data_IF_747641964520
#
_entry.id   IF_747641964520
#
_cell.length_a   1.000
_cell.length_b   1.000
_cell.length_c   1.000
_cell.angle_alpha   90.00
_cell.angle_beta   90.00
_cell.angle_gamma   90.00
#
_symmetry.space_group_name_H-M   'P 1'
#
loop_
_entity.id
_entity.type
_entity.pdbx_description
1 polymer ?
#
# COMPACT_ATOMS: atom_id res chain seq x y z
N UNK A 1 14.65 -1.66 -1.88
CA UNK A 1 13.47 -1.60 -1.77
C UNK A 1 13.12 -2.66 -3.01
N UNK A 2 12.29 -3.47 -3.35
CA UNK A 2 11.42 -3.90 -4.36
C UNK A 2 10.23 -2.65 -5.17
N UNK A 3 10.37 -3.33 -6.57
CA UNK A 3 9.36 -2.69 -7.30
C UNK A 3 9.50 -1.05 -7.72
N UNK A 4 10.66 -0.47 -7.55
CA UNK A 4 11.24 0.79 -7.45
C UNK A 4 11.63 2.25 -6.42
N UNK A 5 10.82 0.86 -5.34
CA UNK A 5 10.70 1.66 -3.96
C UNK A 5 12.30 2.56 -3.40
N UNK A 6 12.28 3.30 -3.01
CA UNK A 6 13.36 4.51 -2.47
C UNK A 6 13.91 3.43 -1.18
N UNK A 7 15.06 3.61 -1.26
CA UNK A 7 15.69 2.53 0.10
C UNK A 7 16.21 4.31 1.05
N UNK A 8 15.96 3.94 2.51
CA UNK A 8 16.27 5.02 3.51
C UNK A 8 16.90 4.47 4.69
N UNK A 9 18.54 4.71 4.70
CA UNK A 9 19.15 4.29 6.00
C UNK A 9 18.44 4.94 7.75
N UNK A 10 18.35 4.06 8.45
CA UNK A 10 17.27 4.80 9.77
C UNK A 10 18.85 5.52 10.64
N UNK A 11 18.57 6.30 11.62
CA UNK A 11 19.43 6.26 12.67
C UNK A 11 20.03 5.18 13.50
N UNK A 12 19.13 3.68 13.69
CA UNK A 12 19.50 2.47 14.68
C UNK A 12 19.98 1.79 13.59
N UNK A 13 20.84 1.93 12.33
CA UNK A 13 21.47 0.68 11.52
C UNK A 13 20.45 0.13 11.02
N UNK A 14 18.96 0.33 10.70
CA UNK A 14 18.40 -0.06 9.98
C UNK A 14 18.25 0.61 9.08
N UNK A 15 16.96 0.38 7.96
CA UNK A 15 16.46 0.65 6.49
C UNK A 15 14.92 0.81 6.85
N UNK A 16 14.63 1.65 5.78
CA UNK A 16 12.89 1.68 5.30
C UNK A 16 13.21 2.11 4.42
N UNK A 17 11.64 1.60 3.19
CA UNK A 17 11.13 1.85 1.74
C UNK A 17 10.47 2.91 1.57
N UNK A 18 10.72 3.84 1.24
CA UNK A 18 9.28 4.84 0.62
C UNK A 18 9.25 4.08 -0.82
N UNK A 19 7.95 3.38 -0.33
CA UNK A 19 6.95 2.63 -1.89
C UNK A 19 6.62 3.78 -2.81
N UNK A 20 6.15 3.07 -3.69
CA UNK A 20 6.08 4.01 -5.25
C UNK A 20 4.34 3.77 -5.03
N UNK A 21 3.75 4.55 -5.66
CA UNK A 21 2.07 4.14 -5.53
C UNK A 21 1.72 2.80 -6.58
N UNK A 22 0.94 1.66 -5.87
CA UNK A 22 0.99 0.57 -6.16
C UNK A 22 1.54 -0.34 -5.40
N UNK A 23 2.80 0.14 -4.41
CA UNK A 23 2.79 -1.10 -3.66
C UNK A 23 2.63 -0.86 -2.46
N UNK A 24 3.11 -1.62 -1.38
CA UNK A 24 3.38 -1.64 -0.12
C UNK A 24 4.25 -3.19 0.85
N UNK A 25 3.96 -3.23 2.02
CA UNK A 25 5.18 -3.78 2.80
C UNK A 25 6.24 -3.69 3.28
N UNK A 26 7.39 -4.02 3.76
CA UNK A 26 8.25 -3.67 4.90
C UNK A 26 9.51 -2.94 3.26
N UNK A 27 9.18 -3.46 2.26
CA UNK A 27 10.11 -3.74 1.52
C UNK A 27 9.91 -3.52 -0.45
N UNK A 28 8.29 -3.12 -0.08
CA UNK A 28 7.53 -2.58 -1.38
C UNK A 28 7.25 -3.88 -2.07
N UNK A 29 7.42 -5.35 -1.39
CA UNK A 29 7.37 -6.44 -2.08
C UNK A 29 5.78 -6.89 -2.01
N UNK A 30 4.94 -6.32 -2.00
CA UNK A 30 3.62 -6.12 -2.20
C UNK A 30 2.37 -5.33 -2.83
N UNK A 31 1.82 -5.57 -3.65
CA UNK A 31 1.23 -4.75 -4.40
C UNK A 31 0.00 -4.11 -3.95
N UNK A 32 -0.41 -2.96 -3.48
CA UNK A 32 -1.20 -2.06 -3.04
C UNK A 32 -2.51 -2.43 -3.97
N UNK A 33 -3.54 -3.05 -4.05
CA UNK A 33 -4.50 -3.75 -4.56
C UNK A 33 -5.48 -1.75 -4.45
N UNK A 34 -5.35 -1.30 -3.31
CA UNK A 34 -6.20 0.03 -3.11
C UNK A 34 -5.98 1.21 -3.74
N UNK A 35 -4.31 1.42 -4.18
CA UNK A 35 -3.68 2.32 -4.92
C UNK A 35 -4.21 2.97 -6.02
N UNK A 36 -5.35 2.64 -6.73
CA UNK A 36 -5.75 3.08 -7.92
C UNK A 36 -7.47 3.04 -7.74
N UNK A 37 -7.70 3.51 -6.47
CA UNK A 37 -9.11 3.70 -5.70
C UNK A 37 -10.38 3.10 -6.37
N UNK A 38 -10.05 1.33 -6.33
CA UNK A 38 -11.07 1.15 -7.41
C UNK A 38 -12.75 0.90 -6.81
N UNK A 39 -12.87 1.40 -5.56
CA UNK A 39 -13.77 1.84 -4.89
C UNK A 39 -14.60 2.99 -5.43
N UNK A 40 -15.58 2.68 -5.70
CA UNK A 40 -16.84 3.41 -6.94
C UNK A 40 -17.50 4.21 -5.56
N UNK A 41 -18.21 5.20 -5.95
CA UNK A 41 -19.23 6.07 -5.20
C UNK A 41 -18.86 6.67 -4.07
N UNK A 42 -17.62 6.87 -3.87
CA UNK A 42 -16.58 7.42 -2.63
C UNK A 42 -16.25 6.29 -0.98
N UNK A 43 -16.54 4.79 -1.89
CA UNK A 43 -16.34 3.70 -1.29
C UNK A 43 -14.59 4.18 -0.18
N UNK A 44 -14.57 3.46 0.56
CA UNK A 44 -13.64 3.46 1.19
C UNK A 44 -12.83 2.01 0.98
N UNK A 45 -11.48 2.19 0.60
CA UNK A 45 -10.89 1.06 0.05
C UNK A 45 -10.26 0.52 1.41
N UNK A 46 -10.35 -1.20 1.82
CA UNK A 46 -9.57 -1.79 2.52
C UNK A 46 -8.87 -2.83 1.86
N UNK A 47 -7.36 -2.82 2.34
CA UNK A 47 -6.58 -4.08 1.40
C UNK A 47 -6.62 -5.05 2.40
N UNK A 48 -6.72 -5.98 2.09
CA UNK A 48 -6.40 -7.72 2.81
C UNK A 48 -5.38 -8.05 3.00
N UNK A 49 -5.23 -8.63 3.88
CA UNK A 49 -3.45 -9.60 3.75
C UNK A 49 -3.46 -10.88 3.01
N UNK A 50 -4.23 -11.14 1.92
CA UNK A 50 -4.24 -11.91 1.05
C UNK A 50 -3.84 -11.40 -0.58
N UNK A 51 -3.52 -9.90 -0.28
CA UNK A 51 -2.85 -9.55 -1.82
C UNK A 51 -4.37 -8.51 -2.43
N UNK A 52 -5.52 -8.78 -1.34
CA UNK A 52 -7.19 -8.32 -2.71
C UNK A 52 -7.42 -7.31 -1.69
N UNK A 53 -8.50 -6.26 -2.42
CA UNK A 53 -9.43 -5.28 -1.58
C UNK A 53 -10.84 -5.38 -0.97
N UNK A 54 -11.47 -4.52 -0.05
CA UNK A 54 -12.43 -4.87 0.05
C UNK A 54 -13.00 -3.31 0.27
N UNK A 55 -14.63 -2.65 -0.23
CA UNK A 55 -14.96 -1.63 -0.60
C UNK A 55 -15.59 -1.33 0.69
N UNK A 56 -16.08 -0.64 1.63
CA UNK A 56 -17.37 -0.22 2.19
C UNK A 56 -17.57 1.15 2.17
N UNK A 57 -19.12 1.31 2.02
CA UNK A 57 -19.77 1.80 1.60
C UNK A 57 -19.92 3.57 2.52
N UNK A 58 -19.27 4.75 2.38
CA UNK A 58 -19.89 5.82 3.18
C UNK A 58 -21.10 5.66 3.75
N UNK A 59 -21.53 5.90 5.14
CA UNK A 59 -22.87 6.32 5.89
C UNK A 59 -23.65 7.14 4.74
N UNK A 60 -25.04 6.87 4.18
CA UNK A 60 -25.77 7.41 3.88
C UNK A 60 -26.59 8.69 4.48
#
# INVERSE_FOLDING_TARGET
CANGGQCFPTNTGGFTCQCPVGFNGQRCEDRDPCAQDPCMNGGQCFANNIGGFTCRCPAG
#
